data_IF_774777807789
#
_entry.id   IF_774777807789
#
_cell.length_a   1.000
_cell.length_b   1.000
_cell.length_c   1.000
_cell.angle_alpha   90.00
_cell.angle_beta   90.00
_cell.angle_gamma   90.00
#
_symmetry.space_group_name_H-M   'P 1'
#
loop_
_entity.id
_entity.type
_entity.pdbx_description
1 polymer ?
#
# COMPACT_ATOMS: atom_id res chain seq x y z
N UNK A 1 -35.57 4.23 0.53
CA UNK A 1 -34.37 5.03 0.98
C UNK A 1 -33.96 5.06 2.32
N UNK A 2 -32.93 4.06 2.40
CA UNK A 2 -32.25 3.22 3.74
C UNK A 2 -30.74 4.04 3.93
N UNK A 3 -30.50 5.33 4.91
CA UNK A 3 -29.81 5.37 4.84
C UNK A 3 -29.17 4.25 6.05
N UNK A 4 -27.96 3.22 5.24
CA UNK A 4 -26.59 2.77 5.80
C UNK A 4 -26.34 4.06 6.56
N UNK A 5 -26.32 3.83 7.81
CA UNK A 5 -25.67 4.90 8.77
C UNK A 5 -23.78 4.04 8.56
N UNK A 6 -22.89 4.54 7.67
CA UNK A 6 -21.89 3.66 8.00
C UNK A 6 -21.12 4.15 9.47
N UNK A 7 -20.76 2.68 9.97
CA UNK A 7 -20.26 2.86 10.98
C UNK A 7 -18.62 3.88 10.79
N UNK A 8 -18.61 5.13 11.65
CA UNK A 8 -17.51 5.86 11.48
C UNK A 8 -16.56 5.00 12.54
N UNK A 9 -15.47 5.48 11.23
CA UNK A 9 -14.10 4.91 11.67
C UNK A 9 -13.69 5.01 13.05
N UNK A 10 -13.47 4.55 14.22
CA UNK A 10 -13.11 4.93 15.14
C UNK A 10 -11.49 6.01 15.33
N UNK A 11 -11.71 7.25 16.39
CA UNK A 11 -11.39 8.42 15.92
C UNK A 11 -9.57 7.66 16.31
N UNK A 12 -9.60 7.25 17.82
CA UNK A 12 -8.13 6.95 17.81
C UNK A 12 -7.59 6.05 16.97
N UNK A 13 -8.07 5.51 16.04
CA UNK A 13 -7.36 4.61 15.21
C UNK A 13 -6.68 5.07 13.89
N UNK A 14 -8.06 5.95 13.13
CA UNK A 14 -7.31 7.38 12.82
C UNK A 14 -6.17 8.01 13.19
N UNK A 15 -6.07 8.65 14.20
CA UNK A 15 -5.01 9.36 14.90
C UNK A 15 -3.74 8.76 14.64
N UNK A 16 -4.13 7.14 15.05
CA UNK A 16 -2.62 5.97 15.36
C UNK A 16 -1.95 6.08 14.15
N UNK A 17 -3.16 5.61 12.75
CA UNK A 17 -2.36 5.44 11.71
C UNK A 17 -1.61 6.63 11.50
N UNK A 18 -2.46 7.39 11.26
CA UNK A 18 -1.81 9.16 11.02
C UNK A 18 -0.54 9.68 11.34
N UNK A 19 -0.41 9.38 12.72
CA UNK A 19 0.66 10.00 13.45
C UNK A 19 2.17 8.65 13.33
N UNK A 20 1.87 7.29 13.44
CA UNK A 20 2.47 6.43 14.00
C UNK A 20 2.97 5.87 12.31
N UNK A 21 2.13 5.48 11.66
CA UNK A 21 2.33 4.71 10.40
C UNK A 21 2.28 5.36 9.07
N UNK A 22 1.58 6.85 8.98
CA UNK A 22 1.99 7.37 7.92
C UNK A 22 2.86 8.43 7.94
N UNK A 23 3.58 8.78 8.72
CA UNK A 23 4.68 9.24 9.10
C UNK A 23 6.22 8.89 8.30
N UNK A 24 5.80 7.21 8.62
CA UNK A 24 7.31 6.52 8.20
C UNK A 24 7.08 6.85 6.45
N UNK A 25 6.19 6.82 6.03
CA UNK A 25 6.66 7.00 4.13
C UNK A 25 7.01 8.51 3.88
N UNK A 26 7.92 9.06 5.06
CA UNK A 26 8.36 10.86 4.70
C UNK A 26 9.39 10.39 4.11
N UNK A 27 10.18 9.05 4.72
CA UNK A 27 11.90 8.77 4.54
C UNK A 27 11.72 7.26 3.39
N UNK A 28 10.45 7.33 2.55
CA UNK A 28 10.73 6.70 1.26
C UNK A 28 11.05 7.35 0.02
N UNK A 29 10.88 6.52 -0.97
CA UNK A 29 11.19 7.51 -2.26
C UNK A 29 9.90 7.47 -2.72
N UNK A 30 10.10 8.80 -3.84
CA UNK A 30 8.57 9.68 -4.71
C UNK A 30 7.94 8.41 -4.99
N UNK A 31 8.35 7.15 -5.28
CA UNK A 31 7.50 6.37 -5.94
C UNK A 31 6.39 5.76 -4.58
N UNK A 32 7.13 5.59 -3.82
CA UNK A 32 6.34 5.28 -2.48
C UNK A 32 6.15 5.90 -1.51
N UNK A 33 5.95 7.52 -1.32
CA UNK A 33 6.23 8.29 -0.52
C UNK A 33 4.63 9.00 -0.08
N UNK A 34 4.57 9.66 1.09
CA UNK A 34 3.38 9.90 1.53
C UNK A 34 2.05 10.15 0.92
N UNK A 35 2.53 10.94 -0.23
CA UNK A 35 1.32 11.48 -1.40
C UNK A 35 0.77 9.56 -1.98
N UNK A 36 2.22 8.85 -2.32
CA UNK A 36 1.39 7.41 -2.81
C UNK A 36 0.53 6.69 -2.08
N UNK A 37 0.59 6.49 -0.86
CA UNK A 37 0.13 6.07 0.16
C UNK A 37 -1.40 6.16 0.15
N UNK A 38 -1.71 7.74 0.66
CA UNK A 38 -2.34 8.74 0.97
C UNK A 38 -3.60 8.42 -0.09
N UNK A 39 -3.11 8.36 -1.64
CA UNK A 39 -4.11 7.87 -3.30
C UNK A 39 -4.27 6.90 -3.15
N UNK A 40 -3.41 5.52 -2.41
CA UNK A 40 -3.80 4.06 -2.79
C UNK A 40 -4.85 4.00 -1.25
N UNK A 41 -4.84 4.79 -0.09
CA UNK A 41 -5.90 4.61 0.90
C UNK A 41 -7.46 5.44 0.22
N UNK A 42 -7.87 6.69 -0.78
CA UNK A 42 -8.62 6.76 -0.84
C UNK A 42 -9.02 6.06 -2.06
N UNK A 43 -8.34 5.24 -2.76
CA UNK A 43 -8.58 4.42 -4.07
C UNK A 43 -9.27 3.26 -3.70
N UNK A 44 -8.24 2.56 -2.48
CA UNK A 44 -8.89 1.24 -2.01
C UNK A 44 -10.41 1.74 -0.82
N UNK A 45 -10.38 2.72 -0.92
CA UNK A 45 -11.84 3.44 0.34
C UNK A 45 -13.10 2.93 -0.86
N UNK A 46 -12.90 3.70 -1.84
CA UNK A 46 -13.28 4.38 -2.81
C UNK A 46 -14.15 2.69 -3.52
N UNK A 47 -12.99 1.80 -4.25
CA UNK A 47 -13.46 0.71 -4.58
C UNK A 47 -14.53 0.28 -3.42
N UNK A 48 -13.72 -0.38 -2.25
CA UNK A 48 -14.34 -1.39 -1.10
C UNK A 48 -15.83 -0.61 -0.87
N UNK A 49 -16.03 0.67 -0.97
CA UNK A 49 -17.42 1.27 -0.96
C UNK A 49 -18.46 0.72 -1.42
N UNK A 50 -18.14 -0.45 -2.82
CA UNK A 50 -19.02 -0.85 -3.58
C UNK A 50 -19.42 -1.91 -3.35
N UNK A 51 -19.12 -2.48 -2.45
CA UNK A 51 -19.13 -4.01 -1.68
C UNK A 51 -19.68 -3.79 -0.04
N UNK A 52 -20.89 -4.41 0.03
CA UNK A 52 -21.68 -3.58 1.28
C UNK A 52 -20.97 -5.01 2.74
N UNK A 53 -20.26 -6.56 2.44
CA UNK A 53 -19.61 -6.52 2.94
C UNK A 53 -18.35 -6.51 3.62
N UNK A 54 -17.63 -5.95 2.92
CA UNK A 54 -15.92 -5.27 3.07
C UNK A 54 -16.07 -4.07 4.27
N UNK A 55 -15.44 -4.53 5.40
CA UNK A 55 -15.22 -3.64 6.49
C UNK A 55 -14.23 -2.20 6.07
N UNK A 56 -14.45 -1.28 5.69
CA UNK A 56 -13.56 -0.30 5.28
C UNK A 56 -12.38 0.03 6.66
N UNK A 57 -12.23 -0.24 7.78
CA UNK A 57 -11.75 0.18 8.68
C UNK A 57 -10.33 -1.07 8.86
N UNK A 58 -10.60 -2.28 8.09
CA UNK A 58 -9.79 -3.26 7.30
C UNK A 58 -8.71 -2.58 6.19
N UNK A 59 -10.50 -2.41 5.05
CA UNK A 59 -9.41 -1.43 3.89
C UNK A 59 -8.85 -0.53 4.10
N UNK A 60 -8.52 0.44 5.13
CA UNK A 60 -8.01 1.88 5.06
C UNK A 60 -6.72 1.29 5.60
N UNK A 61 -6.57 0.32 6.75
CA UNK A 61 -5.54 -0.26 7.69
C UNK A 61 -4.26 -1.13 6.76
N UNK A 62 -4.88 -1.75 5.90
CA UNK A 62 -4.11 -2.43 4.82
C UNK A 62 -3.62 -1.68 3.92
N UNK A 63 -4.58 -0.35 3.23
CA UNK A 63 -4.41 -0.20 2.43
C UNK A 63 -3.00 1.18 3.26
N UNK A 64 -2.77 1.66 4.01
CA UNK A 64 -1.84 2.29 5.47
C UNK A 64 -0.77 1.59 5.39
N UNK A 65 -0.49 0.30 5.38
CA UNK A 65 0.38 -0.76 5.51
C UNK A 65 0.90 -1.56 4.52
N UNK A 66 0.28 -1.43 3.52
CA UNK A 66 0.96 -2.12 2.19
C UNK A 66 2.38 -2.24 1.84
N UNK A 67 3.22 -1.16 2.31
CA UNK A 67 4.43 -0.87 1.85
C UNK A 67 5.53 -0.15 3.04
N UNK A 68 5.02 -0.95 4.19
CA UNK A 68 5.86 -0.42 5.45
C UNK A 68 6.99 -1.18 5.30
N UNK A 69 6.95 -2.49 4.76
CA UNK A 69 8.02 -3.19 4.78
C UNK A 69 9.33 -2.67 3.92
N UNK A 70 8.66 -1.87 3.10
CA UNK A 70 10.32 -1.21 1.80
C UNK A 70 11.26 -0.68 2.82
N UNK A 71 11.34 0.12 4.22
CA UNK A 71 11.94 -0.18 5.50
C UNK A 71 12.97 -1.16 5.57
N UNK A 72 12.67 -2.38 5.20
CA UNK A 72 13.61 -3.97 5.66
C UNK A 72 14.18 -4.48 4.28
N UNK A 73 13.47 -4.24 2.99
CA UNK A 73 13.56 -4.34 1.80
C UNK A 73 12.42 -4.33 0.52
N UNK A 74 13.23 -3.82 -0.42
CA UNK A 74 12.19 -3.63 -1.83
C UNK A 74 11.89 -4.62 -2.17
N UNK A 75 13.08 -6.04 -2.06
CA UNK A 75 12.42 -6.92 -3.11
C UNK A 75 11.40 -7.94 -2.02
N UNK A 76 11.46 -8.16 -0.71
CA UNK A 76 10.26 -8.43 -0.47
C UNK A 76 9.25 -7.98 1.05
N UNK A 77 9.33 -6.62 0.25
CA UNK A 77 8.56 -5.85 0.98
C UNK A 77 7.11 -5.85 2.06
N UNK A 78 6.29 -6.75 0.45
CA UNK A 78 5.09 -7.21 0.97
C UNK A 78 5.25 -8.48 2.21
N UNK A 79 6.06 -9.24 2.29
CA UNK A 79 6.44 -9.83 3.29
C UNK A 79 6.59 -9.83 4.40
N UNK A 80 7.12 -8.01 4.59
CA UNK A 80 7.54 -7.47 5.93
C UNK A 80 6.45 -6.72 6.62
N UNK A 81 5.33 -5.95 5.36
CA UNK A 81 4.68 -5.71 5.44
C UNK A 81 3.35 -6.39 6.38
N UNK A 82 3.16 -7.59 5.69
CA UNK A 82 2.21 -8.45 6.39
C UNK A 82 2.63 -8.87 7.79
N UNK A 83 4.28 -8.89 8.23
CA UNK A 83 4.67 -8.90 9.08
C UNK A 83 4.20 -7.44 10.31
N UNK A 84 4.82 -6.76 9.85
CA UNK A 84 4.48 -5.68 10.88
C UNK A 84 2.91 -5.31 11.33
N UNK A 85 2.10 -5.71 10.29
CA UNK A 85 0.78 -5.79 10.78
C UNK A 85 0.70 -7.15 12.00
N UNK A 86 1.08 -8.11 11.66
CA UNK A 86 0.65 -9.19 12.84
C UNK A 86 1.43 -8.97 13.98
N UNK A 87 2.75 -8.39 13.93
CA UNK A 87 3.38 -7.75 14.95
C UNK A 87 2.61 -6.46 16.08
N UNK A 88 2.16 -5.57 15.12
CA UNK A 88 1.17 -4.53 15.97
C UNK A 88 0.25 -4.41 16.84
N UNK A 89 0.95 -4.38 18.66
CA UNK A 89 0.37 -4.84 19.07
C UNK A 89 -1.50 -3.38 19.65
N UNK A 90 -1.43 -2.53 18.84
CA UNK A 90 -2.32 -1.35 19.10
C UNK A 90 -3.30 -1.70 17.96
N UNK A 91 -2.85 -2.66 16.71
CA UNK A 91 -4.33 -3.11 15.63
C UNK A 91 -5.16 -4.47 16.54
N UNK A 92 -4.77 -4.55 17.33
CA UNK A 92 -4.92 -6.11 18.74
C UNK A 92 -6.36 -4.96 19.10
N UNK A 93 -6.49 -3.75 19.46
CA UNK A 93 -7.23 -2.66 20.07
C UNK A 93 -8.68 -2.76 19.48
N UNK A 94 -8.44 -2.93 18.27
CA UNK A 94 -9.23 -2.36 17.45
C UNK A 94 -9.66 -3.76 16.29
N UNK A 95 -9.26 -4.36 15.81
CA UNK A 95 -9.46 -5.81 15.03
C UNK A 95 -8.82 -7.08 15.95
N UNK A 96 -10.04 -7.77 15.64
CA UNK A 96 -9.83 -9.36 16.33
C UNK A 96 -8.57 -9.99 15.36
N UNK A 97 -8.09 -10.94 15.60
CA UNK A 97 -7.20 -11.99 15.25
C UNK A 97 -7.36 -12.25 13.53
N UNK A 98 -8.33 -12.58 13.49
CA UNK A 98 -9.11 -12.82 11.95
C UNK A 98 -8.92 -11.92 10.98
N UNK A 99 -9.36 -10.49 11.78
CA UNK A 99 -9.50 -9.27 10.93
C UNK A 99 -7.73 -8.95 10.90
N UNK A 100 -6.80 -9.03 11.33
CA UNK A 100 -5.62 -8.83 11.56
C UNK A 100 -5.10 -9.43 10.66
N UNK A 101 -5.29 -11.49 10.16
CA UNK A 101 -5.14 -11.74 9.34
C UNK A 101 -5.92 -11.44 7.99
N UNK A 102 -6.88 -10.96 7.66
CA UNK A 102 -7.03 -10.59 6.56
C UNK A 102 -6.04 -9.49 6.43
N UNK A 103 -5.63 -8.12 7.25
CA UNK A 103 -5.07 -7.16 6.84
C UNK A 103 -3.61 -7.29 6.32
N UNK A 104 -3.44 -8.60 6.86
CA UNK A 104 -2.21 -9.13 6.59
C UNK A 104 -2.03 -9.48 5.36
N UNK A 105 -3.08 -10.17 4.83
CA UNK A 105 -2.88 -11.13 3.65
C UNK A 105 -3.34 -9.77 2.52
N UNK A 106 -3.85 -8.68 2.91
CA UNK A 106 -4.51 -7.99 1.89
C UNK A 106 -2.42 -7.11 1.76
N UNK A 107 -1.92 -6.62 2.44
CA UNK A 107 -0.51 -6.57 2.82
C UNK A 107 0.85 -7.49 2.11
N UNK A 108 0.59 -8.16 2.43
CA UNK A 108 1.10 -9.86 1.01
C UNK A 108 0.86 -10.06 -0.34
N UNK A 109 -0.59 -9.60 -0.27
CA UNK A 109 -0.84 -9.91 -1.60
C UNK A 109 -0.80 -8.78 -2.81
N UNK A 110 -0.72 -7.47 -2.03
CA UNK A 110 -1.12 -6.00 -3.01
C UNK A 110 0.24 -5.96 -4.33
N UNK A 111 0.75 -6.68 -4.62
CA UNK A 111 1.98 -6.60 -5.68
C UNK A 111 1.07 -7.27 -6.94
N UNK A 112 0.85 -6.26 -7.64
CA UNK A 112 0.37 -7.05 -9.02
C UNK A 112 1.38 -7.51 -9.86
N UNK A 113 2.45 -8.15 -9.60
CA UNK A 113 3.95 -8.77 -9.93
C UNK A 113 4.22 -10.28 -9.52
N UNK A 114 3.28 -10.23 -8.35
CA UNK A 114 3.36 -11.46 -7.37
C UNK A 114 2.73 -12.43 -8.83
N UNK A 115 2.80 -13.83 -8.41
CA UNK A 115 2.71 -14.81 -8.86
C UNK A 115 1.51 -15.36 -8.25
N UNK A 116 1.23 -15.51 -7.00
CA UNK A 116 0.49 -15.77 -5.98
C UNK A 116 -0.67 -13.92 -6.21
N UNK A 117 -1.55 -14.88 -6.74
CA UNK A 117 -3.01 -13.48 -6.73
C UNK A 117 -3.44 -13.53 -5.61
N UNK A 118 -3.68 -12.67 -5.31
CA UNK A 118 -5.12 -12.13 -4.38
C UNK A 118 -6.60 -13.11 -4.63
N UNK A 119 -6.62 -13.51 -3.30
CA UNK A 119 -7.91 -14.56 -3.44
C UNK A 119 -8.87 -13.32 -2.59
N UNK A 120 -8.62 -13.26 -1.37
CA UNK A 120 -9.50 -12.65 -0.61
C UNK A 120 -10.15 -10.96 -1.36
N UNK A 121 -11.18 -10.80 -1.61
CA UNK A 121 -11.74 -9.30 -1.80
C UNK A 121 -11.29 -8.69 -1.55
N UNK A 122 -10.82 -8.42 -0.25
CA UNK A 122 -9.86 -6.89 0.68
C UNK A 122 -8.39 -6.73 -0.17
N UNK A 123 -7.93 -7.63 -0.61
CA UNK A 123 -6.62 -8.06 -1.38
C UNK A 123 -6.17 -7.79 -2.29
N UNK A 124 -7.27 -8.15 -3.11
CA UNK A 124 -7.88 -7.51 -4.47
C UNK A 124 -8.08 -6.04 -4.67
N UNK A 125 -8.97 -5.33 -3.57
CA UNK A 125 -9.50 -4.32 -3.56
C UNK A 125 -7.94 -3.03 -2.96
N UNK A 126 -7.09 -3.53 -2.46
CA UNK A 126 -5.99 -3.00 -1.79
C UNK A 126 -4.79 -3.16 -3.24
N UNK A 127 -4.36 -4.47 -3.74
CA UNK A 127 -3.97 -4.60 -4.92
C UNK A 127 -4.47 -3.47 -6.01
N UNK A 128 -5.65 -3.54 -6.67
CA UNK A 128 -5.82 -2.51 -7.60
C UNK A 128 -5.87 -0.84 -6.96
N UNK A 129 -6.02 -0.79 -5.77
CA UNK A 129 -5.73 0.65 -5.14
C UNK A 129 -4.13 0.99 -5.37
N UNK A 130 -3.76 -0.14 -5.37
CA UNK A 130 -1.85 0.35 -5.75
C UNK A 130 -1.80 0.54 -6.97
N UNK A 131 -2.24 -0.17 -8.13
CA UNK A 131 -2.08 -0.34 -9.67
C UNK A 131 -2.75 1.10 -9.95
N UNK A 132 -3.85 1.88 -9.72
CA UNK A 132 -4.21 2.76 -10.01
C UNK A 132 -3.45 3.87 -9.86
N UNK A 133 -3.15 4.18 -8.74
CA UNK A 133 -1.97 4.96 -8.10
C UNK A 133 -0.88 5.29 -9.43
N UNK A 134 -0.27 3.95 -9.57
CA UNK A 134 1.03 3.44 -10.43
C UNK A 134 0.43 3.98 -11.77
N UNK A 135 -0.85 3.90 -12.35
CA UNK A 135 -1.40 4.85 -13.71
C UNK A 135 -1.58 5.78 -13.71
N UNK A 136 -1.22 6.24 -12.64
CA UNK A 136 -1.71 7.92 -12.56
C UNK A 136 -0.61 8.85 -13.47
N UNK A 137 -0.94 10.19 -14.58
CA UNK A 137 -0.09 10.55 -15.62
C UNK A 137 1.29 11.38 -14.56
N UNK A 138 1.32 11.33 -13.50
CA UNK A 138 2.52 12.03 -12.50
C UNK A 138 3.35 10.68 -12.41
N UNK A 139 2.77 9.85 -12.28
CA UNK A 139 3.57 8.22 -11.49
C UNK A 139 4.28 7.85 -12.88
N UNK A 140 3.73 7.47 -13.71
CA UNK A 140 3.72 7.36 -15.31
C UNK A 140 5.38 7.72 -15.76
N UNK A 141 5.02 9.53 -15.58
CA UNK A 141 6.41 10.50 -15.93
C UNK A 141 7.58 10.14 -15.04
N UNK A 142 7.26 10.01 -13.57
CA UNK A 142 8.16 9.63 -13.24
C UNK A 142 8.81 7.93 -12.69
N UNK A 143 8.61 7.13 -13.47
CA UNK A 143 8.68 5.77 -13.59
C UNK A 143 9.68 6.21 -15.26
N UNK A 144 9.34 6.50 -16.36
CA UNK A 144 9.63 7.06 -17.41
C UNK A 144 10.77 7.79 -17.06
N UNK A 145 11.08 9.04 -16.40
CA UNK A 145 12.13 9.52 -16.17
C UNK A 145 13.23 8.67 -15.70
N UNK A 146 12.97 7.95 -14.37
CA UNK A 146 13.62 7.03 -13.72
C UNK A 146 14.34 6.15 -14.68
N UNK A 147 13.92 5.35 -16.03
CA UNK A 147 14.04 4.68 -17.01
C UNK A 147 15.08 5.05 -17.82
N UNK A 148 14.91 6.21 -18.30
CA UNK A 148 15.64 7.16 -18.89
C UNK A 148 17.26 7.43 -18.07
N UNK A 149 17.51 8.21 -17.08
CA UNK A 149 18.30 8.05 -16.39
C UNK A 149 19.28 6.67 -16.29
N UNK A 150 18.71 5.79 -16.19
CA UNK A 150 19.14 4.29 -16.13
C UNK A 150 19.78 3.86 -17.38
N UNK A 151 19.65 4.34 -18.10
CA UNK A 151 19.76 4.37 -19.63
C UNK A 151 20.90 5.06 -19.74
N UNK A 152 20.71 6.64 -19.57
CA UNK A 152 21.77 7.35 -19.80
C UNK A 152 23.33 6.89 -18.61
N UNK A 153 22.99 6.48 -17.58
CA UNK A 153 24.15 6.06 -16.80
C UNK A 153 25.08 5.06 -17.80
N UNK A 154 23.82 3.55 -18.30
CA UNK A 154 24.55 2.43 -18.68
C UNK A 154 25.34 3.06 -19.95
N UNK A 155 24.84 3.73 -20.96
CA UNK A 155 25.52 4.71 -22.60
C UNK A 155 26.92 5.07 -21.82
N UNK A 156 26.89 5.85 -20.46
CA UNK A 156 28.37 6.52 -20.19
C UNK A 156 29.10 5.80 -19.98
N UNK A 157 28.72 4.21 -18.77
CA UNK A 157 29.80 3.67 -18.70
C UNK A 157 30.13 2.75 -19.97
N UNK A 158 29.28 2.70 -21.06
CA UNK A 158 29.91 1.69 -22.29
C UNK A 158 30.91 2.53 -22.89
N UNK A 159 30.33 3.87 -22.86
CA UNK A 159 30.77 4.55 -23.49
C UNK A 159 32.80 4.99 -22.80
N UNK A 160 32.85 4.63 -21.39
CA UNK A 160 33.94 4.99 -20.69
C UNK A 160 34.81 3.41 -20.58
N UNK A 161 34.41 2.54 -21.05
CA UNK A 161 34.96 0.97 -20.78
C UNK A 161 35.39 1.05 -22.22
N UNK A 162 35.34 1.77 -23.42
CA UNK A 162 35.89 1.21 -24.72
C UNK A 162 36.77 2.59 -24.83
N UNK A 163 37.19 3.72 -24.00
CA UNK A 163 38.13 4.42 -24.68
C UNK A 163 39.80 3.58 -23.56
#
# INVERSE_FOLDING_TARGET
>A
MVFILRKQRPEELEEYIEREILTSYHDFDKAHDLSHVKNVIDYALELGSEFEEINQDIVYTAAAYHDLGLSHSREKHHQYSAQIVKEDQQLQKYFSEQEIEIISDACYHHRSSSEEKAERLTSQIVADADSMDGLTIERMIIRAWKIMKINQYQNFMIICINI
#
